data_IF_170211066554
#
_entry.id   IF_170211066554
#
_cell.length_a   1.000
_cell.length_b   1.000
_cell.length_c   1.000
_cell.angle_alpha   90.00
_cell.angle_beta   90.00
_cell.angle_gamma   90.00
#
_symmetry.space_group_name_H-M   'P 1'
#
loop_
_entity.id
_entity.type
_entity.pdbx_description
1 polymer ?
#
# COMPACT_ATOMS: atom_id res chain seq x y z
N UNK A 1 5.82 -7.24 -20.07
CA UNK A 1 6.74 -7.35 -20.02
C UNK A 1 7.20 -7.84 -18.29
N UNK A 2 8.25 -8.96 -17.79
CA UNK A 2 8.55 -9.37 -16.71
C UNK A 2 9.05 -8.30 -15.59
N UNK A 3 8.75 -8.27 -14.44
CA UNK A 3 9.10 -7.41 -13.04
C UNK A 3 10.54 -8.20 -12.75
N UNK A 4 11.70 -7.54 -12.66
CA UNK A 4 13.02 -8.07 -12.12
C UNK A 4 12.35 -8.12 -10.33
N UNK A 5 13.01 -9.65 -9.89
CA UNK A 5 13.02 -9.40 -8.36
C UNK A 5 14.40 -10.14 -7.90
N UNK A 6 15.43 -8.61 -7.77
CA UNK A 6 16.62 -8.87 -6.94
C UNK A 6 17.23 -9.67 -5.81
N UNK A 7 15.79 -10.49 -4.95
CA UNK A 7 15.97 -11.36 -4.22
C UNK A 7 15.68 -13.02 -4.08
N UNK A 8 16.58 -13.54 -3.84
CA UNK A 8 16.12 -15.25 -4.17
C UNK A 8 14.87 -15.23 -3.48
N UNK A 9 14.39 -16.10 -4.35
CA UNK A 9 12.64 -16.73 -4.12
C UNK A 9 13.11 -17.66 -3.22
N UNK A 10 11.96 -18.38 -3.27
CA UNK A 10 11.48 -19.84 -2.89
C UNK A 10 11.07 -20.66 -4.30
N UNK A 11 11.61 -21.58 -4.66
CA UNK A 11 10.87 -22.81 -5.96
C UNK A 11 9.87 -23.30 -5.20
N UNK A 12 8.74 -22.77 -6.06
CA UNK A 12 7.31 -23.00 -5.40
C UNK A 12 6.58 -24.03 -6.87
N UNK A 13 6.17 -25.10 -6.62
CA UNK A 13 5.08 -25.52 -7.29
C UNK A 13 3.69 -26.18 -6.63
N UNK A 14 2.69 -25.05 -6.97
CA UNK A 14 1.51 -25.33 -7.18
C UNK A 14 0.57 -26.59 -7.20
N UNK A 15 0.16 -27.20 -6.05
CA UNK A 15 -0.67 -28.18 -5.89
C UNK A 15 -2.16 -27.55 -5.98
N UNK A 16 -2.26 -26.80 -5.06
CA UNK A 16 -4.18 -26.17 -4.97
C UNK A 16 -3.48 -24.65 -5.04
N UNK A 17 -4.47 -23.99 -5.54
CA UNK A 17 -4.79 -22.36 -5.90
C UNK A 17 -4.67 -22.00 -6.71
N UNK A 18 -4.72 -20.88 -7.24
CA UNK A 18 -3.82 -20.35 -8.31
C UNK A 18 -2.19 -19.79 -8.77
N UNK A 19 -1.78 -19.73 -9.39
CA UNK A 19 -0.65 -19.07 -9.74
C UNK A 19 -0.45 -17.54 -9.51
N UNK A 20 0.15 -16.57 -8.79
CA UNK A 20 0.59 -15.15 -9.03
C UNK A 20 1.49 -14.61 -9.96
N UNK A 21 1.67 -15.62 -11.02
CA UNK A 21 2.46 -15.07 -11.92
C UNK A 21 3.84 -16.99 -12.32
N UNK A 22 3.83 -16.49 -13.56
CA UNK A 22 5.17 -17.14 -14.10
C UNK A 22 6.49 -16.85 -13.80
N UNK A 23 7.25 -17.26 -13.30
CA UNK A 23 9.07 -17.20 -12.59
C UNK A 23 9.58 -17.78 -13.87
N UNK A 24 10.75 -16.47 -14.74
CA UNK A 24 11.73 -16.93 -15.96
C UNK A 24 13.00 -16.75 -15.37
N UNK A 25 13.80 -17.59 -15.49
CA UNK A 25 15.24 -17.45 -15.33
C UNK A 25 15.97 -16.21 -16.32
N UNK A 26 17.04 -15.50 -15.77
CA UNK A 26 17.96 -15.25 -16.20
C UNK A 26 18.88 -15.66 -17.21
N UNK A 27 19.56 -15.77 -18.57
CA UNK A 27 19.93 -16.26 -18.85
C UNK A 27 21.49 -16.62 -17.93
N UNK A 28 21.95 -15.51 -17.11
CA UNK A 28 22.67 -16.11 -16.39
C UNK A 28 22.77 -15.34 -15.51
N UNK A 29 23.19 -15.14 -13.51
CA UNK A 29 23.40 -14.17 -12.66
C UNK A 29 24.55 -13.52 -12.79
N UNK A 30 24.60 -12.34 -12.95
CA UNK A 30 25.75 -11.38 -13.03
C UNK A 30 26.39 -11.71 -11.50
N UNK A 31 27.68 -12.10 -11.87
CA UNK A 31 28.80 -12.04 -11.10
C UNK A 31 29.59 -11.63 -11.36
N UNK A 32 31.12 -11.65 -10.66
CA UNK A 32 32.36 -10.29 -10.61
C UNK A 32 32.96 -11.23 -12.43
N UNK A 33 32.62 -12.48 -12.79
CA UNK A 33 33.51 -13.06 -13.87
C UNK A 33 31.66 -13.44 -15.15
N UNK A 34 30.74 -12.81 -15.01
CA UNK A 34 30.21 -12.97 -15.83
C UNK A 34 29.01 -11.21 -16.04
N UNK A 35 29.69 -10.79 -16.91
CA UNK A 35 29.23 -9.12 -17.46
C UNK A 35 28.35 -9.08 -18.27
N UNK A 36 27.52 -7.96 -18.11
CA UNK A 36 26.09 -7.18 -18.78
C UNK A 36 26.25 -6.52 -19.09
N UNK A 37 26.01 -5.10 -19.99
CA UNK A 37 26.21 -3.78 -20.04
C UNK A 37 24.69 -3.29 -19.96
N UNK A 38 23.75 -4.08 -19.42
CA UNK A 38 22.69 -3.52 -18.97
C UNK A 38 22.33 -3.76 -17.22
N UNK A 39 21.86 -3.23 -17.11
CA UNK A 39 21.06 -3.19 -15.52
C UNK A 39 20.99 -4.76 -15.10
N UNK A 40 20.02 -5.51 -15.94
CA UNK A 40 19.98 -6.81 -16.25
C UNK A 40 20.38 -7.72 -16.47
N UNK A 41 20.48 -9.23 -16.52
CA UNK A 41 20.59 -9.69 -17.76
C UNK A 41 19.28 -10.34 -18.20
N UNK A 42 19.14 -10.48 -19.59
CA UNK A 42 18.10 -10.91 -20.19
C UNK A 42 17.35 -11.91 -19.53
N UNK A 43 16.06 -12.48 -19.78
CA UNK A 43 15.33 -12.84 -18.92
C UNK A 43 15.29 -14.49 -20.61
N UNK A 44 15.51 -15.72 -20.24
CA UNK A 44 14.62 -16.43 -21.11
C UNK A 44 13.14 -16.83 -21.75
N UNK A 45 13.24 -16.61 -22.58
CA UNK A 45 11.90 -16.85 -23.37
C UNK A 45 10.70 -17.81 -22.54
N UNK A 46 11.08 -19.15 -22.05
CA UNK A 46 10.00 -19.50 -21.67
C UNK A 46 10.48 -19.74 -20.21
N UNK A 47 8.98 -20.03 -19.76
CA UNK A 47 8.61 -19.93 -18.22
C UNK A 47 9.26 -21.12 -17.30
N UNK A 48 10.00 -20.99 -16.29
CA UNK A 48 10.46 -21.99 -15.18
C UNK A 48 8.88 -22.76 -14.95
N UNK A 49 9.17 -23.88 -14.32
CA UNK A 49 8.13 -24.79 -14.07
C UNK A 49 7.56 -24.50 -12.18
N UNK A 50 8.14 -23.18 -12.08
CA UNK A 50 7.96 -22.58 -10.31
C UNK A 50 6.91 -21.62 -11.06
N UNK A 51 5.90 -20.90 -9.46
CA UNK A 51 5.36 -20.10 -9.67
C UNK A 51 5.87 -18.72 -8.85
N UNK A 52 5.43 -17.15 -9.42
CA UNK A 52 5.61 -16.34 -7.83
C UNK A 52 4.94 -16.41 -7.02
N UNK A 53 4.12 -17.19 -6.43
CA UNK A 53 3.24 -17.30 -5.45
C UNK A 53 1.83 -18.24 -5.69
N UNK A 54 1.71 -18.31 -4.46
CA UNK A 54 -0.15 -19.51 -4.46
C UNK A 54 -1.02 -18.14 -3.73
N UNK A 55 -2.15 -18.04 -4.12
CA UNK A 55 -3.35 -17.93 -3.64
C UNK A 55 -4.50 -18.68 -3.62
N UNK A 56 -4.59 -19.34 -2.83
CA UNK A 56 -6.27 -19.37 -2.15
C UNK A 56 -7.35 -18.77 -1.74
N UNK A 57 -8.72 -19.03 -1.13
CA UNK A 57 -9.42 -18.68 -0.31
C UNK A 57 -9.18 -18.24 0.57
N UNK A 58 -7.82 -18.90 1.52
CA UNK A 58 -8.15 -18.81 2.72
C UNK A 58 -6.50 -18.13 2.68
N UNK A 59 -5.56 -18.23 2.35
CA UNK A 59 -3.79 -18.23 1.94
C UNK A 59 -3.51 -17.39 1.04
N UNK A 60 -2.12 -16.63 1.00
CA UNK A 60 -1.70 -15.95 0.17
C UNK A 60 -0.38 -15.85 0.39
N UNK A 61 0.66 -16.42 -0.30
CA UNK A 61 2.02 -17.00 -0.39
C UNK A 61 2.65 -16.25 -1.55
N UNK A 62 3.71 -15.71 -1.44
CA UNK A 62 4.74 -15.21 -2.24
C UNK A 62 6.00 -16.10 -2.02
N UNK A 63 6.49 -16.11 -3.61
CA UNK A 63 7.67 -16.87 -3.65
C UNK A 63 8.92 -15.80 -3.20
N UNK A 64 8.83 -14.59 -3.27
CA UNK A 64 9.86 -13.95 -2.81
C UNK A 64 9.37 -12.93 -1.82
N UNK A 65 10.96 -12.20 -1.23
CA UNK A 65 10.46 -11.33 0.05
C UNK A 65 9.93 -10.05 -0.43
N UNK A 66 9.00 -9.73 -0.94
CA UNK A 66 8.10 -8.55 -1.45
C UNK A 66 8.16 -7.60 -0.96
N UNK A 67 7.90 -7.69 0.91
CA UNK A 67 7.89 -7.00 1.15
C UNK A 67 8.81 -5.79 1.49
N UNK A 68 9.80 -6.38 1.69
CA UNK A 68 11.79 -6.43 1.55
C UNK A 68 12.22 -5.32 0.48
N UNK A 69 11.24 -6.25 -0.62
CA UNK A 69 11.84 -5.55 -2.27
C UNK A 69 10.94 -4.61 -2.09
N UNK A 70 9.88 -3.93 -1.79
CA UNK A 70 9.05 -3.03 -1.86
C UNK A 70 9.77 -1.77 -0.94
N UNK A 71 10.22 -2.02 0.07
CA UNK A 71 10.85 -1.56 1.08
C UNK A 71 12.05 -0.80 0.22
N UNK A 72 13.16 -1.51 -0.34
CA UNK A 72 14.42 -1.46 -1.07
C UNK A 72 14.26 -0.71 -2.36
N UNK A 73 13.24 -0.60 -2.69
CA UNK A 73 13.06 -0.31 -4.42
C UNK A 73 12.25 -0.01 -4.38
N UNK A 74 10.95 0.71 -3.93
CA UNK A 74 10.07 1.87 -4.21
C UNK A 74 8.92 1.41 -5.25
N UNK A 75 9.38 0.01 -5.84
CA UNK A 75 8.52 -0.22 -7.38
C UNK A 75 7.22 -0.17 -7.12
N UNK A 76 6.80 0.87 -7.85
CA UNK A 76 5.13 1.06 -8.05
C UNK A 76 5.07 -0.43 -8.53
N UNK A 77 5.50 -1.04 -9.68
CA UNK A 77 4.88 -2.22 -9.83
C UNK A 77 4.10 -3.67 -8.84
N UNK A 78 5.50 -3.57 -8.06
CA UNK A 78 5.33 -4.49 -7.19
C UNK A 78 4.78 -3.85 -6.16
N UNK A 79 3.93 -2.58 -5.80
CA UNK A 79 3.18 -2.13 -4.95
C UNK A 79 1.49 -2.66 -5.59
N UNK A 80 1.27 -1.99 -6.89
CA UNK A 80 0.49 -2.95 -7.27
C UNK A 80 -0.12 -4.39 -7.78
N UNK A 81 0.78 -4.91 -8.04
CA UNK A 81 0.94 -6.11 -7.37
C UNK A 81 0.70 -6.97 -6.52
N UNK A 82 1.07 -6.34 -4.82
CA UNK A 82 0.86 -6.53 -3.61
C UNK A 82 -0.78 -6.21 -2.98
N UNK A 83 -0.89 -4.72 -3.52
CA UNK A 83 -2.40 -4.52 -3.33
C UNK A 83 -3.41 -5.61 -4.35
N UNK A 84 -3.53 -5.80 -5.66
CA UNK A 84 -4.72 -6.22 -6.38
C UNK A 84 -4.47 -7.83 -5.31
N UNK A 85 -3.36 -8.29 -5.06
CA UNK A 85 -3.28 -10.03 -4.52
C UNK A 85 -3.68 -9.51 -3.54
N UNK A 86 -4.18 -8.45 -2.35
CA UNK A 86 -3.93 -8.70 -0.56
C UNK A 86 -5.88 -8.38 -1.05
N UNK A 87 -6.35 -7.91 -2.45
CA UNK A 87 -7.85 -7.33 -2.61
C UNK A 87 -8.58 -8.33 -2.97
N UNK A 88 -7.72 -9.71 -3.54
CA UNK A 88 -8.35 -10.97 -4.26
C UNK A 88 -8.48 -12.28 -3.24
N UNK A 89 -7.50 -11.68 -2.35
CA UNK A 89 -7.45 -12.52 -0.88
C UNK A 89 -8.96 -12.12 0.00
N UNK A 90 -9.00 -10.55 0.20
CA UNK A 90 -9.61 -10.50 1.33
C UNK A 90 -11.28 -10.53 0.68
N UNK A 91 -11.64 -10.52 -0.82
CA UNK A 91 -12.69 -10.17 -1.72
C UNK A 91 -14.11 -9.24 -1.09
N UNK A 92 -14.85 -9.39 -0.75
CA UNK A 92 -15.96 -8.78 -0.01
C UNK A 92 -16.10 -8.39 1.28
N UNK A 93 -14.65 -9.39 1.69
CA UNK A 93 -14.68 -8.97 3.39
C UNK A 93 -13.72 -7.56 3.78
N UNK A 94 -13.24 -6.78 2.65
CA UNK A 94 -12.59 -5.78 3.37
C UNK A 94 -13.47 -4.41 3.49
N UNK A 95 -13.22 -4.34 5.23
CA UNK A 95 -13.91 -3.55 5.88
C UNK A 95 -13.88 -2.01 5.08
N UNK A 96 -13.06 -1.74 5.23
CA UNK A 96 -12.59 0.21 4.93
C UNK A 96 -12.55 -0.03 3.61
N UNK A 97 -13.45 0.47 2.20
CA UNK A 97 -13.10 1.10 1.03
C UNK A 97 -12.58 2.48 0.85
N UNK A 98 -11.68 3.58 0.58
CA UNK A 98 -11.58 4.81 0.07
C UNK A 98 -10.86 4.99 -1.18
N UNK A 99 -11.28 6.25 -1.80
CA UNK A 99 -10.23 7.24 -2.48
C UNK A 99 -9.02 7.73 -1.92
N UNK A 100 -8.42 7.52 -1.03
CA UNK A 100 -7.62 8.38 -0.15
C UNK A 100 -6.45 8.02 -1.36
N UNK A 101 -5.40 8.22 -1.34
CA UNK A 101 -4.12 8.14 -2.34
C UNK A 101 -3.18 7.07 -1.55
N UNK A 102 -2.33 6.31 -2.21
CA UNK A 102 -0.92 5.97 -1.57
C UNK A 102 -0.86 6.46 0.04
N UNK A 103 -0.47 7.86 0.52
CA UNK A 103 -0.02 8.50 1.72
C UNK A 103 -0.85 8.45 2.40
N UNK A 104 -2.47 8.33 2.60
CA UNK A 104 -3.71 7.98 3.28
C UNK A 104 -3.70 7.24 4.06
N UNK A 105 -4.06 7.42 5.31
CA UNK A 105 -4.14 6.42 6.29
C UNK A 105 -5.37 6.38 6.97
N UNK A 106 -6.19 4.84 7.06
CA UNK A 106 -7.44 5.25 7.63
C UNK A 106 -7.28 4.24 9.02
N UNK A 107 -7.96 4.11 10.34
CA UNK A 107 -7.80 3.43 10.93
C UNK A 107 -9.54 3.11 11.48
N UNK A 108 -10.05 2.14 11.81
CA UNK A 108 -11.42 2.13 12.14
C UNK A 108 -11.60 1.38 13.46
N UNK A 109 -11.77 2.12 14.58
CA UNK A 109 -12.21 1.53 15.85
C UNK A 109 -13.10 1.20 16.27
N UNK A 110 -13.51 -0.18 16.89
CA UNK A 110 -14.93 -0.01 17.42
C UNK A 110 -14.37 0.45 19.21
N UNK A 111 -16.03 0.85 19.82
CA UNK A 111 -15.81 1.88 21.25
C UNK A 111 -17.26 0.81 21.41
N UNK A 112 -17.29 -0.66 21.83
CA UNK A 112 -18.87 -0.95 22.63
C UNK A 112 -19.19 -0.73 23.35
N UNK A 113 -18.43 -0.08 24.35
CA UNK A 113 -19.04 0.61 25.50
C UNK A 113 -19.19 1.69 25.30
N UNK A 114 -19.29 2.49 24.01
CA UNK A 114 -20.07 3.68 23.16
C UNK A 114 -21.01 3.40 22.46
N UNK A 115 -20.91 2.46 22.56
CA UNK A 115 -21.51 1.66 20.87
C UNK A 115 -21.57 2.61 19.74
N UNK A 116 -20.34 3.03 19.54
CA UNK A 116 -19.96 3.32 18.26
C UNK A 116 -18.32 2.90 17.33
N UNK A 117 -18.15 3.49 16.24
CA UNK A 117 -17.12 3.10 15.53
C UNK A 117 -16.48 4.12 15.06
N UNK A 118 -15.43 4.68 15.43
CA UNK A 118 -14.67 5.76 14.99
C UNK A 118 -13.92 5.41 13.42
N UNK A 119 -14.14 5.80 12.36
CA UNK A 119 -13.34 6.08 11.37
C UNK A 119 -12.39 7.34 11.49
N UNK A 120 -11.02 6.63 11.79
CA UNK A 120 -10.02 7.75 11.34
C UNK A 120 -9.67 8.28 9.85
N UNK A 121 -9.59 9.05 9.28
CA UNK A 121 -9.26 9.58 8.37
C UNK A 121 -7.89 10.50 8.02
N UNK A 122 -6.66 9.85 7.68
CA UNK A 122 -5.50 10.87 7.80
C UNK A 122 -4.82 10.95 6.62
N UNK A 123 -4.65 12.38 6.12
CA UNK A 123 -3.84 12.43 4.65
C UNK A 123 -2.96 13.64 5.08
N UNK A 124 -1.83 13.29 5.63
CA UNK A 124 -1.13 14.18 5.53
C UNK A 124 0.57 13.79 4.82
N UNK A 125 1.06 14.65 3.86
CA UNK A 125 1.86 14.17 2.90
C UNK A 125 3.44 14.44 3.41
N UNK A 126 4.37 13.64 3.71
CA UNK A 126 5.97 13.74 3.63
C UNK A 126 6.82 14.31 2.52
N UNK A 127 7.59 15.76 3.06
CA UNK A 127 8.29 15.93 1.83
C UNK A 127 10.00 15.52 2.23
N UNK A 128 10.49 14.95 1.09
CA UNK A 128 12.03 14.89 1.66
C UNK A 128 12.47 16.22 1.41
N UNK A 129 13.37 16.58 2.71
CA UNK A 129 14.19 18.19 2.13
C UNK A 129 15.45 17.57 2.84
N UNK A 130 15.76 18.82 2.18
CA UNK A 130 18.01 18.07 2.45
C UNK A 130 18.45 17.14 1.48
N UNK A 131 19.61 17.53 1.39
CA UNK A 131 20.76 16.68 0.50
C UNK A 131 21.37 15.59 0.80
N UNK A 132 21.82 14.57 0.70
CA UNK A 132 23.09 13.79 0.79
C UNK A 132 24.30 14.22 0.28
N UNK A 133 24.32 14.75 -0.57
CA UNK A 133 25.02 14.86 -1.77
C UNK A 133 25.90 16.47 -1.72
N UNK A 134 27.31 16.39 -1.33
CA UNK A 134 27.98 17.88 -1.40
C UNK A 134 27.50 18.33 -2.86
N UNK A 135 27.43 19.06 -3.60
CA UNK A 135 27.36 19.82 -4.73
C UNK A 135 28.14 20.58 -5.32
N UNK A 136 29.42 20.78 -4.87
CA UNK A 136 30.77 21.30 -4.83
C UNK A 136 31.77 19.95 -5.41
N UNK A 137 32.33 20.63 -6.51
CA UNK A 137 33.28 20.11 -6.97
C UNK A 137 34.90 20.29 -6.37
N UNK A 138 35.13 18.53 -5.77
CA UNK A 138 36.29 18.94 -5.36
C UNK A 138 36.88 18.84 -3.56
N UNK A 139 35.51 19.04 -3.21
CA UNK A 139 35.30 19.27 -1.86
C UNK A 139 34.99 17.65 -0.82
N UNK A 140 35.85 17.75 0.08
CA UNK A 140 35.40 16.66 0.46
C UNK A 140 33.74 16.81 1.37
N UNK A 141 32.70 15.72 1.74
CA UNK A 141 31.65 15.47 1.51
C UNK A 141 30.66 16.13 3.11
N UNK A 142 31.63 17.10 3.83
CA UNK A 142 31.34 16.88 5.26
C UNK A 142 30.36 18.26 5.58
N UNK A 143 29.33 18.81 5.26
CA UNK A 143 28.46 19.27 6.18
C UNK A 143 27.51 18.50 7.03
N UNK A 144 28.29 18.23 7.97
CA UNK A 144 27.40 17.81 9.34
C UNK A 144 26.06 18.62 10.75
N UNK A 145 25.01 17.57 10.49
CA UNK A 145 24.50 16.76 9.82
C UNK A 145 24.13 17.04 8.09
N UNK A 146 24.57 16.24 7.37
CA UNK A 146 23.38 16.31 5.42
C UNK A 146 22.90 14.94 6.07
N UNK A 147 21.76 15.21 6.58
CA UNK A 147 20.85 14.20 6.47
C UNK A 147 19.18 14.71 5.73
N UNK A 148 18.89 14.07 4.55
CA UNK A 148 17.79 14.18 4.42
C UNK A 148 16.81 13.63 5.47
N UNK A 149 15.60 14.10 5.38
CA UNK A 149 14.21 14.51 6.55
C UNK A 149 12.81 14.24 5.96
N UNK A 150 12.53 13.55 6.09
CA UNK A 150 10.76 13.38 5.73
C UNK A 150 9.90 14.19 6.92
N UNK A 151 9.43 15.97 6.44
CA UNK A 151 8.77 16.49 6.75
C UNK A 151 7.08 16.41 6.43
N UNK A 152 6.11 17.23 7.18
CA UNK A 152 5.19 17.66 6.93
C UNK A 152 4.87 19.01 7.04
N UNK A 153 5.60 19.74 6.16
CA UNK A 153 5.31 21.53 5.65
C UNK A 153 3.75 21.94 5.58
N UNK A 154 3.25 21.08 4.58
CA UNK A 154 2.30 21.45 3.96
C UNK A 154 0.63 20.59 4.10
N UNK A 155 -0.36 21.31 4.84
CA UNK A 155 -1.57 20.45 4.96
C UNK A 155 -2.18 20.49 3.83
N UNK A 156 -2.09 20.07 2.53
CA UNK A 156 -2.66 20.27 1.23
C UNK A 156 -4.34 19.28 1.92
N UNK A 157 -5.23 20.17 0.91
CA UNK A 157 -6.78 19.26 1.03
C UNK A 157 -6.99 18.50 -0.02
N UNK A 158 -7.29 17.26 0.93
CA UNK A 158 -8.34 15.90 -0.12
C UNK A 158 -9.02 16.30 -0.24
N UNK A 159 -9.73 16.63 -1.60
CA UNK A 159 -11.31 16.78 -2.11
C UNK A 159 -12.24 16.27 -2.02
N UNK A 160 -13.42 15.70 -2.17
CA UNK A 160 -14.56 14.78 -2.76
C UNK A 160 -13.84 13.41 -2.25
N UNK A 161 -13.52 13.56 -0.79
CA UNK A 161 -13.01 11.85 -0.17
C UNK A 161 -13.81 10.88 -0.01
N UNK A 162 -14.65 10.23 -0.65
CA UNK A 162 -15.31 9.08 -0.07
C UNK A 162 -14.91 7.64 0.68
N UNK A 163 -15.31 7.43 1.50
CA UNK A 163 -15.02 6.44 2.13
C UNK A 163 -16.56 5.34 2.22
N UNK A 164 -16.29 4.23 2.57
CA UNK A 164 -17.29 3.08 2.69
C UNK A 164 -17.01 1.81 3.62
N UNK A 165 -17.98 1.56 4.83
CA UNK A 165 -17.66 0.60 5.97
C UNK A 165 -18.45 -0.16 5.77
N UNK A 166 -17.53 -1.66 5.85
CA UNK A 166 -18.86 -2.55 6.82
C UNK A 166 -18.75 -2.85 7.94
N UNK A 167 -19.97 -2.59 8.41
CA UNK A 167 -20.35 -2.30 9.61
C UNK A 167 -21.02 -3.54 10.29
N UNK A 168 -21.35 -4.40 10.50
CA UNK A 168 -22.19 -5.31 11.14
C UNK A 168 -23.75 -5.05 11.75
N UNK A 169 -23.32 -3.54 13.32
CA UNK A 169 -24.55 -3.15 13.42
C UNK A 169 -25.31 -2.43 13.00
N UNK A 170 -26.76 -1.80 13.21
CA UNK A 170 -27.43 -0.81 12.46
C UNK A 170 -27.41 0.38 12.91
N UNK A 171 -26.28 1.20 11.90
CA UNK A 171 -25.82 2.69 12.65
C UNK A 171 -27.07 3.80 12.51
N UNK A 172 -26.93 4.18 13.77
CA UNK A 172 -28.69 5.31 13.64
C UNK A 172 -27.95 6.70 13.07
N UNK A 173 -26.80 6.87 13.48
CA UNK A 173 -26.06 7.97 13.80
C UNK A 173 -25.12 8.07 12.98
N UNK A 174 -25.03 9.39 11.46
CA UNK A 174 -23.36 9.43 11.26
C UNK A 174 -22.95 10.88 11.74
N UNK A 175 -21.84 11.31 12.39
CA UNK A 175 -20.95 12.55 12.55
C UNK A 175 -19.79 12.99 12.92
N UNK A 176 -19.10 13.91 12.40
CA UNK A 176 -17.73 14.10 12.29
C UNK A 176 -17.38 14.76 13.75
N UNK A 177 -16.23 14.25 14.33
CA UNK A 177 -15.63 14.62 15.77
C UNK A 177 -14.75 15.85 15.27
N UNK A 178 -13.66 16.65 15.79
CA UNK A 178 -14.36 17.29 16.99
C UNK A 178 -15.86 18.20 16.23
N UNK A 179 -16.49 18.78 15.17
CA UNK A 179 -17.16 19.78 14.36
C UNK A 179 -18.60 18.58 15.04
N UNK A 180 -19.02 18.03 15.85
CA UNK A 180 -20.17 17.96 15.71
C UNK A 180 -21.41 17.46 14.78
N UNK A 181 -20.76 17.44 13.46
CA UNK A 181 -21.20 17.82 12.23
C UNK A 181 -22.38 16.77 11.83
N UNK A 182 -23.51 16.14 11.93
CA UNK A 182 -24.28 15.37 11.11
C UNK A 182 -23.89 15.19 9.65
N UNK A 183 -23.62 13.94 9.37
CA UNK A 183 -23.72 13.51 8.23
C UNK A 183 -24.99 12.58 7.36
N UNK A 184 -25.71 12.62 6.28
CA UNK A 184 -26.61 11.28 6.25
C UNK A 184 -26.15 10.09 6.68
N UNK A 185 -27.35 9.18 7.10
CA UNK A 185 -26.74 7.73 6.80
C UNK A 185 -26.76 7.17 6.06
N UNK A 186 -26.17 6.63 4.96
CA UNK A 186 -26.49 5.91 3.71
C UNK A 186 -26.03 4.69 3.41
N UNK A 187 -26.94 3.66 3.72
CA UNK A 187 -26.66 2.27 3.20
C UNK A 187 -26.84 1.90 2.31
N UNK A 188 -25.85 1.20 1.42
CA UNK A 188 -26.05 0.67 -0.03
C UNK A 188 -24.83 -0.46 0.00
N UNK A 189 -25.10 -1.87 -0.58
CA UNK A 189 -24.41 -2.79 -0.77
C UNK A 189 -24.41 -3.87 0.39
N UNK A 190 -24.58 -3.44 1.34
CA UNK A 190 -24.31 -3.44 3.10
C UNK A 190 -23.56 -3.48 3.72
N UNK A 191 -22.87 -1.65 2.83
CA UNK A 191 -22.05 -1.00 3.30
C UNK A 191 -22.79 0.81 3.92
N UNK A 192 -22.01 1.24 5.08
CA UNK A 192 -22.19 2.37 5.04
C UNK A 192 -21.28 3.63 4.18
N UNK A 193 -21.28 4.92 3.85
CA UNK A 193 -21.01 5.54 2.81
C UNK A 193 -20.86 6.38 3.20
N UNK A 194 -19.96 7.00 3.18
CA UNK A 194 -19.51 8.56 3.72
C UNK A 194 -18.43 9.56 2.60
N UNK A 195 -19.41 10.79 2.27
CA UNK A 195 -18.65 12.07 1.28
C UNK A 195 -18.60 13.19 2.11
N UNK A 196 -16.88 13.02 2.35
CA UNK A 196 -16.64 14.52 3.29
C UNK A 196 -16.03 15.45 1.49
N UNK A 197 -16.32 16.97 1.80
CA UNK A 197 -15.97 17.87 0.43
C UNK A 197 -14.84 17.99 0.42
N UNK A 198 -13.77 17.85 1.76
CA UNK A 198 -12.79 17.73 1.86
C UNK A 198 -11.83 17.09 2.70
N UNK A 199 -10.81 16.55 3.20
CA UNK A 199 -10.05 16.26 4.41
C UNK A 199 -8.95 17.36 4.26
N UNK A 200 -8.58 18.04 5.26
CA UNK A 200 -7.26 18.44 5.88
C UNK A 200 -6.53 17.95 7.12
N UNK A 201 -5.57 17.25 6.88
CA UNK A 201 -4.89 16.48 7.59
C UNK A 201 -5.57 15.19 8.44
N UNK A 202 -6.76 15.79 9.19
CA UNK A 202 -7.40 14.09 9.94
C UNK A 202 -8.69 14.75 10.23
N UNK A 203 -9.34 13.68 9.99
CA UNK A 203 -11.00 13.85 10.17
C UNK A 203 -11.16 12.27 10.94
N UNK A 204 -12.13 12.79 11.95
CA UNK A 204 -13.19 11.14 13.00
C UNK A 204 -14.39 11.55 12.26
N UNK A 205 -14.95 10.44 11.79
CA UNK A 205 -16.36 10.15 11.77
C UNK A 205 -16.94 8.88 12.38
N UNK A 206 -17.55 9.52 13.09
CA UNK A 206 -18.59 8.56 14.44
C UNK A 206 -19.80 7.72 13.53
N UNK A 207 -19.48 6.27 13.81
CA UNK A 207 -21.09 5.18 13.14
C UNK A 207 -21.57 5.10 14.32
N UNK A 208 -22.57 5.73 15.43
CA UNK A 208 -23.67 5.18 16.19
C UNK A 208 -24.58 4.38 16.04
N UNK A 209 -24.43 3.45 16.77
CA UNK A 209 -25.18 2.52 16.62
C UNK A 209 -26.20 2.18 17.60
#
# INVERSE_FOLDING_TARGET
>A
SPCVMSKQSRRLKITTGQSLGEIFDPYFNRAFDHYSSHQHTPFRPEPTEFSGGSLTHQTLYFAHPVFQLYALSGNVLLRQFLGKAFRRLAGDEIQIQTNLPSQGRVFLRHQPAENRYVLHLLYANTILRGTRKNTEVGKPFYIWPATQVEVIEELNPFPNLEASILIPEKVQQIFLEPQHEELPVVKGGGRYHVKLRELVCHQMVVFQY
#
